data_IF_199054958046
#
_entry.id   IF_199054958046
#
_cell.length_a   1.000
_cell.length_b   1.000
_cell.length_c   1.000
_cell.angle_alpha   90.00
_cell.angle_beta   90.00
_cell.angle_gamma   90.00
#
_symmetry.space_group_name_H-M   'P 1'
#
loop_
_entity.id
_entity.type
_entity.pdbx_description
1 polymer ?
#
# COMPACT_ATOMS: atom_id res chain seq x y z
N UNK A 1 -15.00 -6.06 7.98
CA UNK A 1 -14.64 -7.15 8.56
C UNK A 1 -13.64 -8.17 8.26
N UNK A 2 -13.33 -9.57 8.94
CA UNK A 2 -12.28 -10.06 8.57
C UNK A 2 -11.92 -10.46 6.89
N UNK A 3 -13.09 -10.91 6.77
CA UNK A 3 -13.22 -11.54 4.90
C UNK A 3 -12.33 -10.30 4.42
N UNK A 4 -12.59 -9.10 4.57
CA UNK A 4 -12.39 -7.82 3.60
C UNK A 4 -10.44 -8.03 3.27
N UNK A 5 -10.18 -8.08 4.41
CA UNK A 5 -8.85 -8.22 4.44
C UNK A 5 -7.78 -9.31 3.81
N UNK A 6 -8.32 -10.69 4.20
CA UNK A 6 -8.39 -12.05 4.08
C UNK A 6 -8.13 -12.03 2.23
N UNK A 7 -9.47 -11.91 2.07
CA UNK A 7 -9.81 -11.64 0.11
C UNK A 7 -8.49 -10.52 -0.30
N UNK A 8 -8.55 -9.93 -0.19
CA UNK A 8 -7.87 -8.70 -0.34
C UNK A 8 -6.45 -8.91 -0.55
N UNK A 9 -5.67 -9.78 0.69
CA UNK A 9 -4.41 -10.34 0.71
C UNK A 9 -4.35 -11.80 -0.29
N UNK A 10 -4.99 -12.72 -0.32
CA UNK A 10 -4.80 -13.78 -1.31
C UNK A 10 -5.50 -13.43 -2.06
N UNK A 11 -6.07 -12.26 -3.01
CA UNK A 11 -6.47 -12.17 -4.20
C UNK A 11 -5.23 -11.32 -5.11
N UNK A 12 -4.68 -10.01 -4.29
CA UNK A 12 -3.80 -9.18 -4.46
C UNK A 12 -2.56 -9.23 -4.00
N UNK A 13 -2.69 -8.91 -2.64
CA UNK A 13 -1.33 -8.81 -2.18
C UNK A 13 -0.14 -9.29 -2.05
N UNK A 14 -0.95 -10.64 -1.88
CA UNK A 14 0.16 -11.82 -1.48
C UNK A 14 0.73 -11.92 -2.10
N UNK A 15 0.62 -12.14 -3.88
CA UNK A 15 1.76 -12.33 -4.80
C UNK A 15 2.61 -11.17 -5.26
N UNK A 16 2.01 -9.88 -4.60
CA UNK A 16 2.85 -8.64 -4.61
C UNK A 16 3.95 -9.03 -3.72
N UNK A 17 3.51 -9.43 -2.81
CA UNK A 17 4.67 -9.75 -1.47
C UNK A 17 5.52 -11.12 -1.86
N UNK A 18 5.27 -11.60 -2.58
CA UNK A 18 5.98 -12.91 -3.23
C UNK A 18 6.52 -12.70 -4.38
N UNK A 19 6.77 -11.57 -4.97
CA UNK A 19 7.11 -11.75 -6.46
C UNK A 19 8.63 -10.70 -6.05
N UNK A 20 9.55 -10.74 -6.42
CA UNK A 20 10.41 -9.32 -6.46
C UNK A 20 10.03 -8.22 -6.70
N UNK A 21 11.12 -7.44 -5.73
CA UNK A 21 10.26 -6.08 -5.91
C UNK A 21 10.71 -5.24 -7.44
N UNK A 22 9.30 -4.40 -7.35
CA UNK A 22 10.17 -3.11 -8.55
C UNK A 22 10.90 -3.05 -9.23
N UNK A 23 10.90 -2.40 -10.92
CA UNK A 23 12.94 -2.05 -10.99
C UNK A 23 12.85 -0.57 -9.77
N UNK A 24 13.66 -0.15 -10.52
CA UNK A 24 14.55 1.27 -10.01
C UNK A 24 13.62 2.00 -11.04
N UNK A 25 13.56 2.08 -12.05
CA UNK A 25 12.54 2.69 -13.07
C UNK A 25 11.72 3.46 -12.23
N UNK A 26 11.30 2.94 -11.13
CA UNK A 26 10.03 3.79 -10.55
C UNK A 26 10.53 5.13 -9.68
N UNK A 27 12.27 5.13 -9.66
CA UNK A 27 12.38 6.18 -8.68
C UNK A 27 12.44 7.34 -8.93
N UNK A 28 11.79 7.81 -10.02
CA UNK A 28 11.90 9.42 -10.18
C UNK A 28 10.03 9.79 -10.23
N UNK A 29 9.32 9.02 -9.03
CA UNK A 29 7.83 9.43 -9.60
C UNK A 29 7.91 11.11 -8.70
N UNK A 30 8.68 11.61 -7.64
CA UNK A 30 8.34 12.88 -7.84
C UNK A 30 8.13 13.79 -8.55
N UNK A 31 8.40 13.81 -10.20
CA UNK A 31 8.47 14.58 -10.97
C UNK A 31 6.75 14.41 -11.79
N UNK A 32 5.83 13.27 -11.31
CA UNK A 32 4.68 13.09 -12.05
C UNK A 32 3.73 13.99 -10.85
N UNK A 33 2.92 14.31 -11.48
CA UNK A 33 1.50 15.05 -10.30
C UNK A 33 0.49 13.65 -10.34
N UNK A 34 0.12 14.35 -8.72
CA UNK A 34 -0.49 13.40 -7.85
C UNK A 34 -1.82 13.99 -7.76
N UNK A 35 -3.09 13.12 -7.85
CA UNK A 35 -4.45 14.04 -7.37
C UNK A 35 -4.55 13.63 -6.08
N UNK A 36 -5.39 14.35 -5.54
CA UNK A 36 -6.15 14.30 -4.30
C UNK A 36 -6.38 12.87 -3.42
N UNK A 37 -6.77 11.75 -4.27
CA UNK A 37 -6.82 10.57 -3.64
C UNK A 37 -5.20 10.17 -3.56
N UNK A 38 -4.19 10.24 -4.50
CA UNK A 38 -3.02 9.97 -4.20
C UNK A 38 -2.41 10.55 -3.03
N UNK A 39 -2.78 11.54 -2.61
CA UNK A 39 -1.98 12.78 -1.17
C UNK A 39 -2.40 12.04 -0.42
N UNK A 40 -3.58 11.88 -0.68
CA UNK A 40 -4.66 11.28 0.77
C UNK A 40 -3.97 9.84 1.48
N UNK A 41 -4.12 9.06 0.19
CA UNK A 41 -3.34 7.92 0.80
C UNK A 41 -1.45 7.50 0.81
N UNK A 42 -0.74 9.17 0.81
CA UNK A 42 0.51 9.00 0.87
C UNK A 42 0.31 9.30 2.36
N UNK A 43 -0.86 10.20 3.07
CA UNK A 43 -0.55 10.87 3.92
C UNK A 43 -1.29 9.21 4.99
N UNK A 44 -2.50 8.69 4.69
CA UNK A 44 -2.43 7.28 5.34
C UNK A 44 -1.64 6.58 5.85
N UNK A 45 -0.82 6.49 4.96
CA UNK A 45 0.65 5.32 4.84
C UNK A 45 1.30 5.84 5.48
N UNK A 46 1.90 7.37 5.87
CA UNK A 46 2.53 8.21 6.48
C UNK A 46 4.14 8.24 5.97
N UNK A 47 3.93 8.20 4.60
CA UNK A 47 5.47 8.31 3.71
C UNK A 47 4.80 9.77 2.55
N UNK A 48 6.61 10.31 2.66
CA UNK A 48 6.58 10.85 1.85
C UNK A 48 5.74 11.23 0.05
N UNK A 49 4.83 12.22 -0.03
CA UNK A 49 4.61 11.99 -1.51
C UNK A 49 5.44 11.82 -2.61
N UNK A 50 5.39 11.15 -3.56
CA UNK A 50 6.17 10.95 -4.53
C UNK A 50 7.45 10.07 -4.10
N UNK A 51 7.38 9.30 -3.20
CA UNK A 51 8.68 8.69 -2.23
C UNK A 51 8.51 7.02 -3.24
N UNK A 52 9.71 6.34 -3.75
CA UNK A 52 10.34 5.68 -4.58
C UNK A 52 9.09 4.20 -4.11
N UNK A 53 8.82 3.73 -5.29
CA UNK A 53 7.60 2.61 -5.23
C UNK A 53 8.47 1.68 -4.08
N UNK A 54 9.71 1.34 -4.02
CA UNK A 54 9.72 0.07 -3.02
C UNK A 54 10.03 0.72 -1.66
N UNK A 55 10.00 1.66 -1.56
CA UNK A 55 10.19 2.68 -0.31
C UNK A 55 8.59 2.61 0.36
N UNK A 56 7.56 2.40 -0.57
CA UNK A 56 6.19 2.27 -0.05
C UNK A 56 5.69 0.76 -0.13
N UNK A 57 6.25 0.18 -0.92
CA UNK A 57 6.31 -1.33 -0.28
C UNK A 57 6.87 -1.31 0.69
N UNK A 58 7.77 -1.74 1.20
CA UNK A 58 8.51 -1.55 2.49
C UNK A 58 7.34 -1.07 3.52
N UNK A 59 7.30 0.24 3.54
CA UNK A 59 6.77 0.88 4.47
C UNK A 59 4.80 -0.02 4.85
N UNK A 60 4.41 -0.63 4.07
CA UNK A 60 3.03 -1.26 3.86
C UNK A 60 3.40 -2.58 4.28
N UNK A 61 4.13 -3.09 4.26
CA UNK A 61 4.82 -4.80 4.61
C UNK A 61 4.86 -4.31 6.25
N UNK A 62 5.57 -2.76 6.48
CA UNK A 62 5.68 -2.88 7.96
C UNK A 62 4.41 -2.27 8.89
N UNK A 63 3.49 -1.78 7.96
CA UNK A 63 1.93 -1.43 8.20
C UNK A 63 1.56 -2.95 8.77
N UNK A 64 1.26 -3.70 7.82
CA UNK A 64 0.51 -4.76 7.71
C UNK A 64 1.06 -5.66 8.83
N UNK A 65 2.62 -5.69 9.27
CA UNK A 65 2.76 -6.68 10.32
C UNK A 65 2.53 -5.64 12.06
N UNK A 66 2.56 -4.79 11.78
CA UNK A 66 1.89 -3.92 12.95
C UNK A 66 0.53 -4.02 13.02
N UNK A 67 -0.49 -4.29 12.28
CA UNK A 67 -1.93 -4.29 12.43
C UNK A 67 -3.01 -5.87 12.03
N UNK A 68 -1.72 -6.51 11.63
CA UNK A 68 -2.38 -7.88 10.87
C UNK A 68 -3.24 -8.68 12.65
N UNK A 69 -4.60 -9.20 11.42
CA UNK A 69 -5.73 -9.41 12.17
C UNK A 69 -4.94 -10.58 13.42
N UNK A 70 -4.01 -11.49 13.13
CA UNK A 70 -3.70 -12.82 13.55
C UNK A 70 -2.63 -12.23 14.95
N UNK A 71 -2.18 -11.07 15.14
CA UNK A 71 -1.57 -10.53 15.98
C UNK A 71 -2.17 -9.66 16.86
N UNK A 72 -3.53 -9.05 16.41
CA UNK A 72 -4.55 -8.09 17.26
C UNK A 72 -5.65 -8.45 16.56
N UNK A 73 -6.32 -9.80 17.38
CA UNK A 73 -7.53 -10.18 17.11
C UNK A 73 -8.35 -9.84 18.39
N UNK A 74 -9.86 -9.34 17.53
CA UNK A 74 -10.50 -8.16 18.12
C UNK A 74 -10.66 -7.05 18.41
N UNK A 75 -9.14 -6.41 17.90
CA UNK A 75 -8.90 -5.23 18.21
C UNK A 75 -9.62 -4.41 16.60
N UNK A 76 -10.76 -3.89 16.97
CA UNK A 76 -11.25 -3.30 15.72
C UNK A 76 -10.74 -2.31 15.52
N UNK A 77 -9.84 -1.13 15.92
CA UNK A 77 -9.74 -0.51 15.60
C UNK A 77 -8.42 -0.57 14.90
N UNK A 78 -7.30 -1.31 15.00
CA UNK A 78 -6.57 -2.04 14.45
C UNK A 78 -7.32 -2.74 12.90
N UNK A 79 -8.20 -3.08 12.85
CA UNK A 79 -9.10 -3.85 11.46
C UNK A 79 -9.25 -2.40 10.79
N UNK A 80 -9.90 -1.41 11.01
CA UNK A 80 -10.30 -0.50 10.82
C UNK A 80 -9.34 0.25 9.67
N UNK A 81 -8.05 0.34 10.59
CA UNK A 81 -6.60 1.10 10.27
C UNK A 81 -6.21 0.15 8.78
N UNK A 82 -6.12 -1.09 9.09
CA UNK A 82 -5.49 -2.29 8.32
C UNK A 82 -5.96 -1.82 6.88
N UNK A 83 -7.68 -1.89 7.04
CA UNK A 83 -8.27 -1.25 6.21
C UNK A 83 -8.24 -0.48 4.49
N UNK A 84 -7.96 0.68 5.75
CA UNK A 84 -7.58 2.12 5.35
C UNK A 84 -5.88 2.24 4.50
N UNK A 85 -5.49 1.53 4.98
CA UNK A 85 -3.77 1.38 4.68
C UNK A 85 -4.18 0.26 3.12
N UNK A 86 -4.60 -0.54 3.27
CA UNK A 86 -4.65 -1.65 2.47
C UNK A 86 -5.39 -0.53 0.83
N UNK A 87 -6.58 0.34 1.16
CA UNK A 87 -6.78 1.16 0.11
C UNK A 87 -5.91 1.93 -0.32
N UNK A 88 -5.31 2.54 0.60
CA UNK A 88 -4.37 3.45 0.40
C UNK A 88 -3.69 2.84 -0.67
N UNK A 89 -2.57 1.66 -0.19
CA UNK A 89 -1.48 1.04 -0.92
C UNK A 89 -1.64 0.81 -2.07
N UNK A 90 -3.09 0.21 -2.69
CA UNK A 90 -3.59 -0.23 -4.09
C UNK A 90 -4.12 1.15 -5.06
N UNK A 91 -4.39 2.32 -4.29
CA UNK A 91 -4.41 3.85 -5.06
C UNK A 91 -3.39 3.99 -5.57
N UNK A 92 -2.02 3.70 -4.28
CA UNK A 92 -0.62 4.16 -5.18
C UNK A 92 -0.16 3.07 -6.36
N UNK A 93 -0.10 1.85 -6.06
CA UNK A 93 0.33 0.92 -6.74
C UNK A 93 -0.50 0.98 -8.10
N UNK A 94 -1.66 1.65 -8.27
CA UNK A 94 -2.44 2.07 -9.44
C UNK A 94 -1.84 2.74 -10.39
N UNK A 95 -1.63 3.96 -9.25
CA UNK A 95 -0.94 5.31 -9.83
C UNK A 95 0.49 5.47 -10.13
N UNK A 96 1.52 4.63 -9.45
CA UNK A 96 2.67 4.44 -10.21
C UNK A 96 2.63 3.38 -11.26
N UNK A 97 1.50 2.10 -11.51
CA UNK A 97 1.63 1.58 -12.49
C UNK A 97 1.28 2.18 -13.95
N UNK A 98 0.73 3.36 -13.78
CA UNK A 98 -0.12 4.11 -15.06
C UNK A 98 1.08 5.10 -15.58
N UNK A 99 1.33 5.92 -14.09
CA UNK A 99 2.56 6.80 -14.45
C UNK A 99 3.60 6.12 -15.06
N UNK A 100 4.14 4.77 -14.84
CA UNK A 100 5.20 4.31 -15.58
C UNK A 100 4.92 3.64 -16.65
N UNK A 101 3.49 3.19 -17.03
CA UNK A 101 3.09 2.60 -17.95
C UNK A 101 3.01 3.15 -19.40
N UNK A 102 2.93 4.89 -18.90
CA UNK A 102 3.22 5.75 -20.07
C UNK A 102 4.01 6.08 -20.46
#
# INVERSE_FOLDING_TARGET
>A
SDNFFKVLWNNTLKDEFDKTKLRGEYNHMNQFKFDGNDIKAFSILGVSVGLKWEQIQDKFKTLVKKFHPDINLGNKEYEEKLKLITLAYTQLKNTYREKIDT
#
